data_IF_767082776637
#
_entry.id   IF_767082776637
#
_cell.length_a   1.000
_cell.length_b   1.000
_cell.length_c   1.000
_cell.angle_alpha   90.00
_cell.angle_beta   90.00
_cell.angle_gamma   90.00
#
_symmetry.space_group_name_H-M   'P 1'
#
loop_
_entity.id
_entity.type
_entity.pdbx_description
1 polymer ?
#
# COMPACT_ATOMS: atom_id res chain seq x y z
N UNK A 1 1.60 -14.94 2.32
CA UNK A 1 0.75 -14.61 3.60
C UNK A 1 -0.40 -14.23 3.50
N UNK A 2 -1.55 -14.25 3.74
CA UNK A 2 -3.00 -13.55 4.04
C UNK A 2 -2.99 -12.23 4.28
N UNK A 3 -2.16 -11.95 4.90
CA UNK A 3 -2.20 -10.44 6.03
C UNK A 3 -2.51 -8.97 5.26
N UNK A 4 -1.84 -9.15 4.12
CA UNK A 4 -1.09 -8.08 3.24
C UNK A 4 -2.46 -7.55 2.52
N UNK A 5 -2.49 -8.84 2.30
CA UNK A 5 -3.73 -8.43 1.29
C UNK A 5 -5.12 -7.89 1.54
N UNK A 6 -5.49 -7.86 3.19
CA UNK A 6 -6.28 -7.15 3.87
C UNK A 6 -6.39 -5.74 3.59
N UNK A 7 -4.77 -5.32 3.77
CA UNK A 7 -4.47 -4.12 3.99
C UNK A 7 -4.64 -3.23 2.45
N UNK A 8 -4.54 -4.08 1.43
CA UNK A 8 -4.55 -3.82 0.28
C UNK A 8 -5.99 -3.09 0.08
N UNK A 9 -6.95 -3.95 0.19
CA UNK A 9 -8.68 -3.36 -0.31
C UNK A 9 -8.52 -2.12 1.26
N UNK A 10 -8.17 -1.96 1.51
CA UNK A 10 -8.41 -0.83 2.70
C UNK A 10 -8.92 0.43 1.96
N UNK A 11 -10.39 0.95 2.09
CA UNK A 11 -10.73 2.37 1.34
C UNK A 11 -9.12 3.15 2.06
N UNK A 12 -8.82 2.81 3.48
CA UNK A 12 -7.94 3.86 4.35
C UNK A 12 -7.01 3.65 4.71
N UNK A 13 -5.67 3.44 4.25
CA UNK A 13 -3.94 3.25 5.10
C UNK A 13 -3.92 4.45 5.54
N UNK A 14 -3.45 4.34 6.62
CA UNK A 14 -2.65 5.33 7.86
C UNK A 14 -1.13 4.56 8.01
N UNK A 15 0.36 5.58 7.70
CA UNK A 15 1.32 4.97 8.05
C UNK A 15 2.00 5.86 9.36
N UNK A 16 2.40 5.11 10.24
CA UNK A 16 2.66 5.99 11.77
C UNK A 16 4.44 5.53 11.62
N UNK A 17 4.81 6.67 11.67
CA UNK A 17 6.11 6.71 12.20
C UNK A 17 6.65 7.61 13.82
N UNK A 18 7.04 7.12 14.33
CA UNK A 18 7.37 7.63 15.75
C UNK A 18 6.09 7.81 16.51
N UNK A 19 4.90 7.22 16.47
CA UNK A 19 3.75 8.49 16.67
C UNK A 19 2.81 9.28 16.02
N UNK A 20 3.45 9.52 15.14
CA UNK A 20 3.08 10.80 14.60
C UNK A 20 2.47 9.89 12.80
N UNK A 21 1.43 10.64 12.21
CA UNK A 21 0.90 10.33 10.73
C UNK A 21 1.80 10.84 9.66
N UNK A 22 2.39 10.09 9.13
CA UNK A 22 3.52 10.24 7.68
C UNK A 22 3.01 10.03 6.47
N UNK A 23 1.97 9.41 6.46
CA UNK A 23 1.39 9.06 5.26
C UNK A 23 -0.19 8.31 5.09
N UNK A 24 -1.20 9.22 4.66
CA UNK A 24 -2.65 8.48 4.79
C UNK A 24 -3.10 8.52 3.02
N UNK A 25 -4.25 7.45 2.88
CA UNK A 25 -4.73 7.17 1.68
C UNK A 25 -5.04 5.99 1.28
N UNK A 26 -5.25 5.60 -0.14
CA UNK A 26 -5.12 4.31 -0.90
C UNK A 26 -3.84 3.90 -0.78
N UNK A 27 -3.74 2.44 -1.10
CA UNK A 27 -2.46 1.96 -1.72
C UNK A 27 -1.67 2.70 -2.90
N UNK A 28 -2.36 2.87 -3.51
CA UNK A 28 -1.94 3.37 -5.01
C UNK A 28 -1.14 4.93 -4.27
N UNK A 29 -2.05 5.86 -3.61
CA UNK A 29 -1.69 7.08 -3.36
C UNK A 29 -0.05 6.98 -2.32
N UNK A 30 -0.50 6.10 -1.21
CA UNK A 30 0.91 6.14 -0.50
C UNK A 30 1.73 5.55 -1.03
N UNK A 31 1.90 4.60 -2.33
CA UNK A 31 2.94 4.30 -3.21
C UNK A 31 3.85 5.10 -4.36
N UNK A 32 3.04 6.00 -4.39
CA UNK A 32 3.22 7.31 -5.09
C UNK A 32 3.57 8.77 -4.31
N UNK A 33 3.33 8.52 -2.89
CA UNK A 33 3.61 10.20 -2.52
C UNK A 33 3.97 9.26 -0.93
N UNK A 34 4.38 8.65 -0.56
CA UNK A 34 4.97 8.16 1.20
C UNK A 34 5.60 7.48 0.76
N UNK A 35 7.25 7.53 0.95
CA UNK A 35 8.46 6.79 0.75
C UNK A 35 8.76 5.66 2.27
N UNK A 36 8.06 5.91 3.43
CA UNK A 36 8.16 5.44 4.22
C UNK A 36 7.46 4.14 4.12
N UNK A 37 6.16 4.31 3.41
CA UNK A 37 4.82 3.17 2.67
C UNK A 37 5.82 2.11 1.70
N UNK A 38 6.71 2.96 0.60
CA UNK A 38 7.25 1.98 -0.07
C UNK A 38 8.31 1.25 0.65
N UNK A 39 8.85 2.33 1.38
CA UNK A 39 10.02 0.55 2.22
C UNK A 39 9.56 -0.43 2.92
N UNK A 40 8.65 -0.35 3.43
CA UNK A 40 7.26 -1.16 4.29
C UNK A 40 7.13 -1.81 3.59
N UNK A 41 6.44 -1.76 2.29
CA UNK A 41 6.05 -2.48 1.49
C UNK A 41 7.08 -3.10 0.73
N UNK A 42 7.62 -2.71 0.25
CA UNK A 42 8.98 -3.54 -0.29
C UNK A 42 9.83 -4.61 0.82
N UNK A 43 9.91 -4.23 2.09
CA UNK A 43 9.93 -5.08 3.11
C UNK A 43 9.38 -6.15 3.54
N UNK A 44 8.19 -6.52 2.65
CA UNK A 44 7.07 -7.13 3.54
C UNK A 44 6.51 -7.78 2.39
N UNK A 45 6.38 -7.37 1.18
CA UNK A 45 6.06 -7.53 -0.42
C UNK A 45 7.29 -8.09 -0.93
N UNK A 46 7.18 -9.35 -1.87
CA UNK A 46 8.30 -9.93 -2.71
C UNK A 46 7.70 -8.73 -4.12
N UNK A 47 8.83 -8.89 -4.50
CA UNK A 47 8.71 -7.24 -6.20
C UNK A 47 7.68 -8.16 -7.23
N UNK A 48 7.49 -9.62 -6.80
CA UNK A 48 6.37 -9.94 -8.10
C UNK A 48 4.83 -10.11 -7.58
N UNK A 49 4.34 -9.35 -5.65
CA UNK A 49 4.16 -9.00 -5.60
C UNK A 49 3.58 -7.42 -5.76
N UNK A 50 4.32 -6.94 -5.55
CA UNK A 50 4.15 -4.82 -6.10
C UNK A 50 4.31 -5.00 -7.38
N UNK A 51 4.88 -5.81 -8.30
CA UNK A 51 4.55 -5.40 -9.42
C UNK A 51 2.78 -6.30 -10.15
N UNK A 52 2.12 -7.43 -9.12
CA UNK A 52 0.90 -7.69 -9.68
C UNK A 52 0.15 -6.63 -9.17
N UNK A 53 0.84 -6.03 -8.19
CA UNK A 53 -0.44 -4.98 -7.61
C UNK A 53 -0.64 -3.53 -8.71
N UNK A 54 0.54 -3.47 -8.89
CA UNK A 54 0.45 -1.91 -9.73
C UNK A 54 -0.65 -2.59 -10.83
N UNK A 55 -0.76 -3.58 -11.33
CA UNK A 55 -1.32 -3.91 -12.56
C UNK A 55 -3.07 -3.90 -12.37
N UNK A 56 -3.46 -4.05 -10.99
CA UNK A 56 -5.16 -4.62 -10.70
C UNK A 56 -5.93 -3.67 -10.53
N UNK A 57 -5.31 -2.36 -10.28
CA UNK A 57 -6.56 -1.72 -9.98
C UNK A 57 -7.20 -0.65 -10.77
N UNK A 58 -7.38 -0.87 -11.88
CA UNK A 58 -8.27 -0.84 -12.97
C UNK A 58 -9.93 -1.08 -13.37
N UNK A 59 -10.04 -2.18 -12.59
CA UNK A 59 -11.53 -2.59 -12.16
C UNK A 59 -12.18 -2.60 -11.09
N UNK A 60 -12.52 -1.66 -10.88
CA UNK A 60 -13.41 -1.41 -9.73
C UNK A 60 -14.74 0.14 -9.62
N UNK A 61 -14.75 0.95 -10.86
CA UNK A 61 -15.34 2.10 -11.15
C UNK A 61 -16.39 1.60 -12.43
N UNK A 62 -17.51 0.58 -12.12
CA UNK A 62 -18.94 0.56 -12.47
C UNK A 62 -19.65 -0.40 -11.68
#
# INVERSE_FOLDING_TARGET
GQRINTIMNADKIIVLDEGKIVGQGTHQELMKNCEVYQEIAASQLSEDDLQKMSATTAKGAA
#
